data_IF_796759613146
#
_entry.id   IF_796759613146
#
_cell.length_a   1.000
_cell.length_b   1.000
_cell.length_c   1.000
_cell.angle_alpha   90.00
_cell.angle_beta   90.00
_cell.angle_gamma   90.00
#
_symmetry.space_group_name_H-M   'P 1'
#
loop_
_entity.id
_entity.type
_entity.pdbx_description
1 polymer ?
#
# COMPACT_ATOMS: atom_id res chain seq x y z
N UNK A 1 0.83 20.84 -8.31
CA UNK A 1 2.31 20.07 -7.77
C UNK A 1 2.09 19.95 -6.47
N UNK A 2 2.13 18.57 -5.82
CA UNK A 2 2.10 18.15 -4.31
C UNK A 2 3.79 18.71 -3.53
N UNK A 3 3.77 19.77 -2.15
CA UNK A 3 4.99 20.32 -1.67
C UNK A 3 5.20 18.87 -1.45
N UNK A 4 5.02 17.78 -0.42
CA UNK A 4 5.20 16.89 0.02
C UNK A 4 4.59 15.75 0.91
N UNK A 5 5.01 14.85 1.37
CA UNK A 5 4.02 13.64 1.54
C UNK A 5 3.09 14.03 2.69
N UNK A 6 3.33 15.02 3.58
CA UNK A 6 2.51 15.00 4.57
C UNK A 6 1.15 16.25 4.20
N UNK A 7 1.74 17.19 3.21
CA UNK A 7 0.60 17.43 2.50
C UNK A 7 -0.15 16.80 1.32
N UNK A 8 0.22 16.44 0.77
CA UNK A 8 -0.39 14.94 0.03
C UNK A 8 -1.18 13.92 0.87
N UNK A 9 -1.23 13.65 2.25
CA UNK A 9 -2.20 12.89 3.33
C UNK A 9 -2.84 14.75 3.73
N UNK A 10 -2.89 15.33 4.00
CA UNK A 10 -3.69 16.14 4.07
C UNK A 10 -4.88 17.10 3.00
N UNK A 11 -4.43 16.82 1.79
CA UNK A 11 -5.53 17.04 0.88
C UNK A 11 -6.20 15.78 0.51
N UNK A 12 -6.12 14.18 0.91
CA UNK A 12 -6.53 13.40 1.03
C UNK A 12 -7.45 13.24 1.69
N UNK A 13 -7.12 13.47 2.78
CA UNK A 13 -8.35 13.54 3.91
C UNK A 13 -9.09 14.84 3.90
N UNK A 14 -8.81 15.86 3.19
CA UNK A 14 -10.20 16.36 2.84
C UNK A 14 -11.34 16.08 2.03
N UNK A 15 -10.84 15.48 1.08
CA UNK A 15 -11.37 14.42 0.00
C UNK A 15 -12.07 13.23 0.82
N UNK A 16 -11.70 12.92 1.49
CA UNK A 16 -12.23 11.27 2.42
C UNK A 16 -13.07 12.06 3.37
N UNK A 17 -13.22 13.16 4.09
CA UNK A 17 -14.01 13.83 5.34
C UNK A 17 -15.31 13.28 4.89
N UNK A 18 -15.73 13.60 3.69
CA UNK A 18 -17.19 13.29 3.30
C UNK A 18 -17.96 12.20 3.53
N UNK A 19 -16.90 11.26 2.45
CA UNK A 19 -17.14 9.17 2.01
C UNK A 19 -17.30 8.86 3.53
N UNK A 20 -16.54 9.16 4.66
CA UNK A 20 -16.21 7.91 5.77
C UNK A 20 -17.12 8.54 6.52
N UNK A 21 -18.03 9.45 6.28
CA UNK A 21 -18.97 9.91 7.42
C UNK A 21 -19.35 8.09 8.07
N UNK A 22 -19.72 8.16 9.33
CA UNK A 22 -20.48 7.48 9.93
C UNK A 22 -20.33 5.85 9.84
N UNK A 23 -18.86 5.64 8.65
CA UNK A 23 -17.68 4.57 8.86
C UNK A 23 -17.28 4.20 10.25
N UNK A 24 -17.10 3.02 10.07
CA UNK A 24 -15.53 2.36 11.26
C UNK A 24 -14.58 2.63 10.54
N UNK A 25 -13.30 3.02 10.37
CA UNK A 25 -12.36 3.27 9.10
C UNK A 25 -11.16 3.22 10.12
N UNK A 26 -10.18 2.24 8.99
CA UNK A 26 -8.80 2.15 9.43
C UNK A 26 -7.52 2.66 8.65
N UNK A 27 -6.71 3.34 8.99
CA UNK A 27 -5.92 3.67 7.70
C UNK A 27 -4.79 2.79 7.76
N UNK A 28 -4.63 2.30 6.42
CA UNK A 28 -4.01 0.85 6.59
C UNK A 28 -2.74 1.38 5.30
N UNK A 29 -1.51 1.53 5.87
CA UNK A 29 -0.66 2.01 4.89
C UNK A 29 0.54 1.59 4.80
N UNK A 30 1.16 1.39 3.21
CA UNK A 30 1.85 1.05 2.67
C UNK A 30 3.33 1.75 2.59
N UNK A 31 4.66 1.25 3.86
CA UNK A 31 5.96 1.17 3.92
C UNK A 31 6.68 1.59 2.35
N UNK A 32 7.49 2.53 2.72
CA UNK A 32 7.91 3.58 3.80
C UNK A 32 7.12 4.89 3.73
N UNK A 33 7.39 5.31 2.47
CA UNK A 33 6.36 6.90 1.91
C UNK A 33 5.24 6.75 2.10
N UNK A 34 4.01 5.74 1.94
CA UNK A 34 2.62 6.09 2.28
C UNK A 34 2.64 5.84 4.07
N UNK A 35 3.44 5.59 4.88
CA UNK A 35 3.00 5.44 6.48
C UNK A 35 3.00 7.31 6.70
N UNK A 36 3.87 8.00 5.75
CA UNK A 36 3.66 9.30 5.70
C UNK A 36 2.11 10.41 5.53
N UNK A 37 1.95 9.57 4.37
CA UNK A 37 1.08 10.08 4.15
C UNK A 37 -0.52 9.25 4.90
N UNK A 38 -0.30 8.14 5.28
CA UNK A 38 -1.07 7.49 6.46
C UNK A 38 -1.42 7.99 7.43
N UNK A 39 -0.22 9.03 8.00
CA UNK A 39 -0.22 9.79 9.62
C UNK A 39 -1.02 11.14 9.72
N UNK A 40 -0.42 11.53 7.92
CA UNK A 40 -1.37 12.64 7.95
C UNK A 40 -2.84 12.46 7.89
N UNK A 41 -3.33 11.40 7.29
CA UNK A 41 -5.14 11.34 7.16
C UNK A 41 -5.84 10.85 8.38
N UNK A 42 -4.46 10.08 8.94
CA UNK A 42 -4.82 9.12 10.59
C UNK A 42 -5.22 10.29 11.32
N UNK A 43 -4.15 11.48 11.04
CA UNK A 43 -4.39 12.52 12.09
C UNK A 43 -5.66 13.61 11.97
N UNK A 44 -5.55 14.02 10.58
CA UNK A 44 -7.22 15.27 10.14
C UNK A 44 -8.28 14.34 10.31
N UNK A 45 -8.54 12.92 10.63
CA UNK A 45 -9.51 12.56 10.47
C UNK A 45 -9.85 11.25 12.08
N UNK A 46 -8.84 11.60 12.49
CA UNK A 46 -8.88 10.98 14.16
C UNK A 46 -8.98 9.56 14.09
N UNK A 47 -8.51 8.83 13.11
CA UNK A 47 -8.23 6.91 12.70
C UNK A 47 -7.41 6.45 12.96
N UNK A 48 -7.88 5.14 13.62
CA UNK A 48 -6.41 4.38 13.40
C UNK A 48 -5.41 4.11 12.21
N UNK A 49 -4.14 4.54 12.59
CA UNK A 49 -3.52 3.67 11.23
C UNK A 49 -2.61 2.30 11.85
N UNK A 50 -2.32 1.64 10.79
CA UNK A 50 -1.73 0.48 10.74
C UNK A 50 -0.45 0.21 9.50
N UNK A 51 0.04 -0.67 8.95
CA UNK A 51 0.67 -1.23 7.89
C UNK A 51 0.26 -1.95 7.37
N UNK A 52 0.81 -2.01 5.98
CA UNK A 52 0.75 -3.43 5.20
C UNK A 52 1.95 -3.96 4.22
N UNK A 53 2.32 -4.50 4.52
CA UNK A 53 4.01 -5.10 3.44
C UNK A 53 3.87 -6.30 2.25
N UNK A 54 3.88 -5.70 1.52
CA UNK A 54 3.96 -6.45 0.65
C UNK A 54 5.13 -6.31 -0.80
N UNK A 55 5.69 -7.63 -1.20
CA UNK A 55 6.99 -7.02 -1.86
C UNK A 55 6.60 -7.74 -3.22
N UNK A 56 7.17 -6.95 -4.44
CA UNK A 56 7.07 -7.60 -5.64
C UNK A 56 7.96 -8.82 -5.90
N UNK A 57 7.59 -9.63 -6.82
CA UNK A 57 7.98 -11.31 -7.09
C UNK A 57 8.36 -11.00 -8.85
N UNK A 58 10.06 -10.82 -8.81
CA UNK A 58 10.67 -10.60 -10.14
C UNK A 58 11.39 -11.87 -10.42
N UNK A 59 11.62 -12.22 -11.61
CA UNK A 59 12.06 -13.33 -11.87
C UNK A 59 13.56 -12.93 -12.12
N UNK A 60 14.72 -13.58 -11.44
CA UNK A 60 15.97 -13.98 -10.86
C UNK A 60 16.65 -13.01 -11.85
N UNK A 61 16.39 -13.23 -13.34
CA UNK A 61 17.25 -12.87 -14.66
C UNK A 61 16.85 -11.47 -15.01
N UNK A 62 15.76 -11.34 -14.85
CA UNK A 62 14.83 -9.42 -14.98
C UNK A 62 14.18 -8.90 -13.62
N UNK A 63 15.06 -8.28 -12.78
CA UNK A 63 14.87 -7.86 -11.27
C UNK A 63 13.90 -6.37 -11.49
N UNK A 64 13.85 -5.90 -13.15
CA UNK A 64 12.67 -4.94 -12.84
C UNK A 64 11.19 -5.19 -13.31
N UNK A 65 10.99 -6.68 -13.55
CA UNK A 65 10.03 -7.28 -14.31
C UNK A 65 9.44 -7.70 -12.98
N UNK A 66 7.91 -6.66 -12.17
CA UNK A 66 7.36 -7.71 -11.50
C UNK A 66 6.09 -8.85 -12.33
N UNK A 67 6.41 -9.74 -11.95
CA UNK A 67 5.25 -10.99 -12.17
C UNK A 67 4.28 -11.33 -11.13
N UNK A 68 4.21 -10.45 -10.00
CA UNK A 68 3.63 -10.60 -8.73
C UNK A 68 4.07 -10.37 -7.52
N UNK A 69 3.57 -10.08 -6.79
CA UNK A 69 3.67 -9.59 -5.39
C UNK A 69 3.22 -10.68 -4.28
N UNK A 70 3.67 -10.47 -3.09
CA UNK A 70 3.51 -11.68 -1.64
C UNK A 70 3.45 -10.63 -0.70
N UNK A 71 2.17 -10.81 0.39
CA UNK A 71 1.89 -10.88 1.26
C UNK A 71 2.42 -11.21 2.42
N UNK A 72 2.75 -11.17 3.54
CA UNK A 72 3.43 -12.54 4.71
C UNK A 72 2.31 -13.95 5.19
N UNK A 73 1.31 -13.71 4.23
CA UNK A 73 0.63 -14.70 4.48
C UNK A 73 -0.12 -15.84 3.31
N UNK A 74 1.51 -15.51 2.46
CA UNK A 74 1.40 -16.40 1.49
C UNK A 74 0.46 -16.23 0.25
N UNK A 75 -0.38 -14.78 0.14
CA UNK A 75 -1.28 -14.23 -0.76
C UNK A 75 -0.46 -13.39 -2.04
N UNK A 76 -0.28 -14.13 -2.85
CA UNK A 76 0.23 -13.83 -4.10
C UNK A 76 -0.42 -13.05 -5.37
N UNK A 77 -0.26 -11.63 -5.43
CA UNK A 77 -0.82 -11.84 -7.08
C UNK A 77 -0.20 -12.07 -8.06
N UNK A 78 -0.59 -13.18 -8.61
CA UNK A 78 0.36 -13.51 -9.61
C UNK A 78 -0.18 -12.54 -11.27
N UNK A 79 1.13 -12.10 -11.77
CA UNK A 79 1.16 -11.67 -13.34
C UNK A 79 0.91 -12.41 -14.63
N UNK A 80 0.41 -12.26 -15.39
CA UNK A 80 0.03 -13.31 -16.61
C UNK A 80 1.25 -14.00 -17.12
N UNK A 81 2.80 -13.43 -16.67
CA UNK A 81 4.01 -14.58 -16.81
C UNK A 81 4.20 -15.82 -15.83
N UNK A 82 3.43 -16.15 -14.89
CA UNK A 82 3.91 -16.56 -13.75
C UNK A 82 3.91 -18.04 -14.40
N UNK A 83 3.19 -18.97 -14.85
CA UNK A 83 3.64 -19.93 -15.27
C UNK A 83 5.19 -20.28 -16.09
N UNK A 84 5.54 -19.48 -16.63
CA UNK A 84 6.42 -19.23 -17.16
C UNK A 84 7.69 -19.71 -15.96
N UNK A 85 7.57 -18.92 -15.14
CA UNK A 85 8.46 -19.43 -14.11
C UNK A 85 8.58 -19.48 -12.66
N UNK A 86 7.02 -20.46 -12.80
CA UNK A 86 6.85 -20.98 -11.64
C UNK A 86 7.62 -22.48 -11.05
N UNK A 87 7.84 -23.19 -12.34
CA UNK A 87 8.66 -24.27 -12.21
C UNK A 87 10.10 -23.86 -11.74
N UNK A 88 10.73 -22.57 -12.26
CA UNK A 88 12.19 -22.50 -11.89
C UNK A 88 12.66 -22.81 -10.78
N UNK A 89 13.75 -23.53 -10.27
CA UNK A 89 13.87 -23.53 -8.66
C UNK A 89 14.92 -22.24 -8.40
N UNK A 90 15.22 -21.29 -9.06
CA UNK A 90 15.94 -20.00 -8.58
C UNK A 90 14.43 -19.32 -8.43
N UNK A 91 13.64 -19.34 -8.97
CA UNK A 91 12.86 -18.20 -8.60
C UNK A 91 11.82 -18.63 -7.74
N UNK A 92 11.55 -20.21 -6.61
CA UNK A 92 10.93 -20.08 -5.97
C UNK A 92 11.97 -20.18 -4.67
N UNK A 93 13.27 -19.66 -4.97
CA UNK A 93 14.18 -19.30 -4.20
C UNK A 93 13.54 -17.84 -3.50
N UNK A 94 13.56 -17.10 -4.35
CA UNK A 94 13.30 -15.18 -4.67
C UNK A 94 12.39 -15.16 -4.16
N UNK A 95 11.24 -16.05 -4.28
CA UNK A 95 10.04 -16.38 -3.41
C UNK A 95 9.83 -16.20 -1.82
N UNK A 96 10.91 -17.28 -1.30
CA UNK A 96 11.12 -17.14 0.05
C UNK A 96 11.94 -16.19 0.90
N UNK A 97 12.66 -15.72 -0.25
CA UNK A 97 13.72 -14.57 0.54
C UNK A 97 12.63 -13.27 0.26
N UNK A 98 11.86 -13.24 -0.54
CA UNK A 98 10.79 -12.20 -0.34
C UNK A 98 9.84 -12.33 0.55
N UNK A 99 9.14 -13.28 1.20
CA UNK A 99 8.63 -13.98 1.82
C UNK A 99 9.58 -13.39 3.53
N UNK A 100 10.47 -13.78 3.42
CA UNK A 100 11.28 -13.42 4.77
C UNK A 100 11.62 -11.98 5.07
N UNK A 101 11.72 -11.09 3.65
CA UNK A 101 11.86 -9.79 3.96
C UNK A 101 10.66 -8.92 4.32
N UNK A 102 9.39 -9.69 3.97
CA UNK A 102 8.10 -9.36 4.22
C UNK A 102 7.99 -9.67 6.13
N UNK A 103 8.03 -10.56 6.17
CA UNK A 103 7.88 -11.43 7.82
C UNK A 103 8.97 -10.10 8.62
N UNK A 104 10.22 -10.18 8.29
CA UNK A 104 11.53 -8.91 9.09
C UNK A 104 10.66 -7.75 9.64
N UNK A 105 9.88 -7.22 7.90
CA UNK A 105 9.46 -6.13 7.93
C UNK A 105 8.29 -5.55 8.86
N UNK A 106 7.15 -6.85 9.03
CA UNK A 106 6.41 -6.86 9.55
C UNK A 106 6.62 -6.39 11.06
N UNK A 107 7.58 -7.14 11.86
CA UNK A 107 8.04 -7.62 12.86
C UNK A 107 8.74 -6.38 13.39
N UNK A 108 9.79 -5.31 12.37
CA UNK A 108 10.30 -4.82 12.64
C UNK A 108 9.51 -3.14 13.14
N UNK A 109 7.77 -3.28 12.11
CA UNK A 109 6.83 -2.21 12.36
C UNK A 109 5.88 -2.06 13.06
N UNK A 110 5.62 -3.45 13.47
CA UNK A 110 4.12 -3.65 14.01
C UNK A 110 4.24 -4.35 15.27
N UNK A 111 5.34 -5.69 15.05
CA UNK A 111 5.66 -6.40 16.28
C UNK A 111 5.00 -7.81 16.68
N UNK A 112 3.90 -7.98 15.36
CA UNK A 112 3.22 -9.29 15.17
C UNK A 112 2.49 -9.31 14.02
N UNK A 113 1.67 -10.52 13.53
CA UNK A 113 1.06 -10.49 12.66
C UNK A 113 -0.07 -10.41 12.07
N UNK A 114 -1.01 -9.95 13.77
CA UNK A 114 -2.77 -10.10 13.30
C UNK A 114 -3.18 -8.73 13.15
N UNK A 115 -3.61 -9.08 12.42
CA UNK A 115 -4.72 -7.98 11.53
C UNK A 115 -5.97 -8.32 11.94
N UNK A 116 -6.50 -6.82 12.42
CA UNK A 116 -8.03 -6.90 12.81
C UNK A 116 -9.14 -5.86 12.08
N UNK A 117 -9.67 -6.50 11.00
CA UNK A 117 -10.19 -5.25 10.16
C UNK A 117 -11.59 -5.44 10.33
N UNK A 118 -12.21 -6.26 11.29
CA UNK A 118 -13.79 -7.15 11.27
C UNK A 118 -14.32 -5.52 11.14
N UNK A 119 -15.63 -5.74 10.61
CA UNK A 119 -16.48 -4.70 10.07
C UNK A 119 -15.88 -3.76 9.97
N UNK A 120 -14.34 -3.05 9.40
CA UNK A 120 -13.74 -1.84 9.44
C UNK A 120 -13.58 -1.55 7.99
N UNK A 121 -14.18 0.07 7.09
CA UNK A 121 -13.45 0.64 6.28
C UNK A 121 -12.14 0.54 6.63
N UNK A 122 -11.45 -0.13 4.94
CA UNK A 122 -10.13 0.30 5.07
C UNK A 122 -9.53 1.19 4.13
N UNK A 123 -9.22 2.14 4.98
CA UNK A 123 -8.86 3.21 3.75
C UNK A 123 -7.34 2.88 3.51
N UNK A 124 -6.64 2.37 1.91
CA UNK A 124 -5.49 2.00 1.99
C UNK A 124 -4.53 2.67 1.34
N UNK A 125 -3.40 3.56 1.59
CA UNK A 125 -2.90 4.41 1.04
C UNK A 125 -1.57 3.91 1.10
N UNK A 126 -0.94 4.40 -0.46
CA UNK A 126 0.45 4.88 -0.24
C UNK A 126 0.84 6.25 -0.69
N UNK A 127 2.56 6.39 -1.26
CA UNK A 127 3.14 7.80 -1.24
C UNK A 127 2.58 8.06 -3.16
N UNK A 128 2.22 6.93 -3.87
CA UNK A 128 1.99 7.28 -5.06
C UNK A 128 2.30 5.71 -5.70
N UNK A 129 1.51 5.59 -6.14
CA UNK A 129 1.08 4.30 -7.11
C UNK A 129 1.13 3.99 -8.69
N UNK A 130 2.75 3.59 -9.15
CA UNK A 130 2.88 3.26 -10.49
C UNK A 130 2.38 2.25 -11.12
N UNK A 131 3.07 0.90 -11.24
CA UNK A 131 2.54 -0.27 -11.81
C UNK A 131 1.19 -1.02 -10.85
N UNK A 132 1.15 -0.09 -10.33
CA UNK A 132 -0.23 -1.09 -9.10
C UNK A 132 -0.12 -2.80 -8.81
N UNK A 133 0.80 -3.44 -8.52
CA UNK A 133 1.48 -4.60 -8.48
C UNK A 133 1.09 -4.91 -7.10
N UNK A 134 1.57 -3.63 -6.61
CA UNK A 134 1.58 -4.17 -4.84
C UNK A 134 0.34 -3.91 -4.30
N UNK A 135 -0.17 -2.77 -4.39
CA UNK A 135 -2.02 -2.42 -4.04
C UNK A 135 -2.44 -3.99 -4.89
N UNK A 136 -2.62 -4.36 -6.03
CA UNK A 136 -3.44 -5.31 -6.82
C UNK A 136 -2.98 -6.55 -5.26
N UNK A 137 -2.00 -7.00 -5.32
CA UNK A 137 -2.00 -8.05 -3.97
C UNK A 137 -2.32 -7.79 -2.60
N UNK A 138 -2.21 -6.41 -2.58
CA UNK A 138 -3.05 -6.30 -1.04
C UNK A 138 -4.48 -6.01 -1.06
N UNK A 139 -5.18 -5.66 -2.35
CA UNK A 139 -6.36 -5.77 -2.41
C UNK A 139 -7.02 -7.35 -2.68
N UNK A 140 -6.35 -8.08 -3.10
CA UNK A 140 -6.86 -9.20 -2.94
C UNK A 140 -6.78 -10.37 -1.83
N UNK A 141 -5.24 -9.83 -0.95
CA UNK A 141 -5.56 -9.79 0.74
C UNK A 141 -6.81 -9.77 1.31
N UNK A 142 -7.19 -8.29 1.00
CA UNK A 142 -8.53 -7.76 2.08
C UNK A 142 -9.84 -8.33 1.69
N UNK A 143 -9.69 -9.04 0.23
CA UNK A 143 -10.83 -9.95 -0.03
C UNK A 143 -11.07 -10.61 0.67
N UNK A 144 -10.02 -11.27 1.43
CA UNK A 144 -9.95 -12.59 2.46
C UNK A 144 -9.91 -11.98 4.16
N UNK A 145 -10.31 -10.80 3.99
CA UNK A 145 -10.30 -10.47 5.49
C UNK A 145 -11.83 -9.54 5.28
N UNK A 146 -12.59 -10.22 6.71
CA UNK A 146 -14.05 -9.33 6.62
C UNK A 146 -13.83 -7.81 6.82
N UNK A 147 -13.64 -7.32 5.56
CA UNK A 147 -13.35 -6.08 5.71
C UNK A 147 -14.58 -5.58 5.04
N UNK A 148 -15.63 -4.08 5.71
CA UNK A 148 -16.89 -3.80 4.93
C UNK A 148 -17.07 -3.50 3.61
N UNK A 149 -15.80 -2.41 3.82
CA UNK A 149 -15.29 -1.46 2.04
C UNK A 149 -13.62 -1.33 2.26
N UNK A 150 -13.28 -1.25 0.93
CA UNK A 150 -12.30 -0.78 1.24
C UNK A 150 -12.18 0.68 -0.38
N UNK A 151 -11.05 1.78 0.57
CA UNK A 151 -11.05 3.45 -0.04
C UNK A 151 -9.49 2.71 -0.74
N UNK A 152 -9.19 2.94 -1.65
CA UNK A 152 -8.04 3.36 -2.12
C UNK A 152 -7.97 5.41 -2.07
N UNK A 153 -6.88 5.41 -1.47
CA UNK A 153 -6.30 6.96 -0.71
C UNK A 153 -5.24 7.23 -1.71
N UNK A 154 -4.73 7.86 -2.43
CA UNK A 154 -3.43 8.31 -3.04
C UNK A 154 -2.85 9.78 -3.50
N UNK A 155 -2.15 9.75 -3.45
CA UNK A 155 -1.74 11.23 -4.31
C UNK A 155 -1.53 10.99 -5.45
N UNK A 156 -0.75 10.10 -6.23
CA UNK A 156 -1.10 10.44 -7.73
C UNK A 156 -0.98 8.57 -8.00
N UNK A 157 -1.58 8.28 -8.99
CA UNK A 157 -1.47 6.77 -9.86
C UNK A 157 -1.99 7.05 -11.42
N UNK A 158 -1.42 6.67 -12.08
CA UNK A 158 -1.17 6.68 -13.74
C UNK A 158 -2.83 6.30 -14.15
N UNK A 159 -3.06 7.11 -15.46
CA UNK A 159 -4.57 6.41 -15.87
C UNK A 159 -5.07 5.15 -16.06
N UNK A 160 -3.65 4.40 -16.96
CA UNK A 160 -3.72 2.73 -17.01
C UNK A 160 -3.80 1.94 -15.90
N UNK A 161 -3.03 2.34 -14.68
CA UNK A 161 -2.98 1.71 -13.45
C UNK A 161 -4.42 2.19 -12.75
N UNK A 162 -4.78 3.14 -12.82
CA UNK A 162 -6.64 3.47 -12.13
C UNK A 162 -6.94 2.88 -12.63
N UNK A 163 -7.26 2.29 -14.05
CA UNK A 163 -8.48 1.58 -14.77
C UNK A 163 -7.72 0.05 -14.88
N UNK A 164 -6.94 -0.66 -14.29
CA UNK A 164 -6.77 -1.41 -13.91
C UNK A 164 -7.23 -1.97 -12.16
N UNK A 165 -6.94 -0.98 -11.36
CA UNK A 165 -7.52 -1.43 -10.07
C UNK A 165 -8.77 -1.26 -10.07
N UNK A 166 -9.75 0.02 -10.40
CA UNK A 166 -10.98 0.24 -10.91
C UNK A 166 -11.83 -1.28 -10.56
N UNK A 167 -10.96 -2.16 -11.78
CA UNK A 167 -12.08 -3.48 -11.51
C UNK A 167 -12.00 -4.35 -10.34
N UNK A 168 -11.17 -3.71 -9.34
CA UNK A 168 -11.82 -4.39 -7.69
C UNK A 168 -12.51 -4.19 -7.74
N UNK A 169 -13.74 -3.01 -7.95
CA UNK A 169 -14.50 -2.67 -7.56
C UNK A 169 -14.77 -1.70 -5.91
N UNK A 170 -13.62 -1.33 -5.75
CA UNK A 170 -13.61 -0.51 -4.62
C UNK A 170 -13.35 1.28 -5.05
N UNK A 171 -13.68 1.99 -4.19
CA UNK A 171 -13.62 3.52 -4.36
C UNK A 171 -12.22 3.69 -4.13
N UNK A 172 -11.29 4.88 -5.50
CA UNK A 172 -10.34 5.04 -5.44
C UNK A 172 -10.29 6.99 -5.47
N UNK A 173 -9.87 7.02 -4.67
CA UNK A 173 -9.67 8.60 -4.14
C UNK A 173 -8.22 8.86 -4.45
N UNK A 174 -7.85 9.43 -5.31
CA UNK A 174 -6.33 10.63 -6.00
C UNK A 174 -6.50 11.92 -5.70
N UNK A 175 -5.27 12.53 -5.88
CA UNK A 175 -5.20 14.04 -6.10
C UNK A 175 -4.42 14.59 -7.79
N UNK A 176 -3.95 13.65 -8.69
CA UNK A 176 -3.47 13.22 -9.79
C UNK A 176 -3.65 11.74 -10.31
N UNK A 177 -4.06 12.06 -11.53
CA UNK A 177 -4.35 10.48 -12.22
C UNK A 177 -4.06 11.22 -13.78
N UNK A 178 -2.87 11.35 -13.81
CA UNK A 178 -1.96 11.39 -15.44
C UNK A 178 -1.91 10.56 -16.47
N UNK A 179 -1.73 11.19 -17.78
CA UNK A 179 -1.92 10.34 -18.68
C UNK A 179 -0.25 10.17 -18.72
N UNK A 180 0.70 10.80 -18.57
CA UNK A 180 1.97 11.27 -18.46
C UNK A 180 2.44 10.39 -17.44
N UNK A 181 3.36 9.57 -17.58
CA UNK A 181 3.85 9.31 -16.01
C UNK A 181 5.25 8.62 -16.55
N UNK A 182 5.88 9.09 -15.39
CA UNK A 182 7.74 8.73 -15.24
C UNK A 182 8.09 8.03 -14.14
N UNK A 183 7.67 8.49 -13.13
CA UNK A 183 7.81 8.54 -11.36
C UNK A 183 6.83 9.27 -10.18
N UNK A 184 6.57 8.55 -9.51
CA UNK A 184 5.46 9.04 -8.39
C UNK A 184 6.48 10.90 -8.23
N UNK A 185 7.62 10.67 -7.82
CA UNK A 185 8.70 11.58 -7.29
C UNK A 185 8.37 13.28 -8.45
N UNK A 186 8.06 12.97 -9.48
CA UNK A 186 7.92 13.85 -10.53
C UNK A 186 6.18 15.02 -10.07
N UNK A 187 5.79 14.24 -9.35
CA UNK A 187 4.47 15.58 -8.97
C UNK A 187 4.82 15.98 -7.57
N UNK A 188 5.97 15.57 -7.03
CA UNK A 188 6.35 16.07 -5.40
C UNK A 188 7.82 17.51 -5.24
N UNK A 189 7.43 18.46 -4.95
CA UNK A 189 8.32 19.41 -5.01
C UNK A 189 9.54 18.64 -3.83
N UNK A 190 9.22 18.12 -2.63
CA UNK A 190 10.15 17.19 -1.91
C UNK A 190 9.69 16.16 -1.60
N UNK A 191 10.67 15.00 -2.15
CA UNK A 191 10.37 12.99 -2.15
C UNK A 191 11.66 12.48 -1.78
N UNK A 192 12.26 12.78 -0.28
CA UNK A 192 13.40 12.32 0.18
C UNK A 192 12.60 10.95 0.13
N UNK A 193 14.08 10.24 0.47
CA UNK A 193 14.19 8.96 0.99
C UNK A 193 13.44 8.85 2.41
N UNK A 194 12.70 7.83 2.81
CA UNK A 194 12.07 7.41 4.54
C UNK A 194 12.78 6.39 5.30
N UNK A 195 13.76 6.51 5.88
CA UNK A 195 14.28 5.58 6.68
C UNK A 195 13.34 4.78 7.69
N UNK A 196 13.76 3.35 8.20
CA UNK A 196 12.34 2.68 8.71
C UNK A 196 12.63 3.07 9.94
N UNK A 197 13.27 4.13 10.75
CA UNK A 197 13.42 4.65 12.32
C UNK A 197 12.08 5.43 12.10
N UNK A 198 11.99 6.37 10.99
CA UNK A 198 10.77 7.28 10.96
C UNK A 198 9.19 6.79 10.86
N UNK A 199 9.52 5.39 10.24
CA UNK A 199 8.28 4.58 9.89
C UNK A 199 8.04 3.89 11.31
N UNK A 200 8.65 3.58 12.17
CA UNK A 200 8.92 2.71 13.28
C UNK A 200 8.08 4.16 14.51
N UNK A 201 8.83 5.21 14.22
CA UNK A 201 8.15 6.14 15.37
C UNK A 201 6.92 6.60 14.99
N UNK A 202 6.60 6.75 13.83
CA UNK A 202 5.12 7.33 13.31
C UNK A 202 3.96 5.73 14.33
N UNK A 203 3.99 4.75 13.93
CA UNK A 203 3.13 3.80 14.08
C UNK A 203 3.16 3.46 16.02
N UNK A 204 4.61 3.51 16.22
CA UNK A 204 4.93 3.37 17.91
C UNK A 204 3.61 4.50 18.75
N UNK A 205 3.19 5.73 18.23
CA UNK A 205 2.18 6.51 18.50
C UNK A 205 0.78 5.87 18.54
N UNK A 206 0.46 5.01 17.57
CA UNK A 206 -0.99 4.44 17.45
C UNK A 206 -0.90 3.09 17.79
N UNK A 207 0.08 2.29 18.40
CA UNK A 207 0.49 1.16 19.16
C UNK A 207 -0.94 0.72 20.16
N UNK A 208 -1.76 1.93 20.85
CA UNK A 208 -2.42 1.59 22.05
C UNK A 208 -3.82 1.79 21.08
N UNK A 209 -4.18 1.90 19.83
CA UNK A 209 -5.41 2.36 19.52
C UNK A 209 -5.94 1.01 18.51
N UNK A 210 -4.72 0.19 18.48
CA UNK A 210 -5.15 -1.36 17.45
C UNK A 210 -5.14 -2.76 18.47
#
# INVERSE_FOLDING_TARGET
MIHDRLHAGRLLAEKLASIIKGKDCIVLAIPRGGVIVGDAIARELGLPLDVIISKKITPPDYPEYAIGAITYDDIIHFGDDWNRYSSDPKFRQEIIKKKNEVMRQIMTYRGNTEYNFDNKTVILTDDGIATGSTVCAILKWLEQKNVTDIILATPVIPYITHEIIKQFGITIIAIEIPQEFTSVGQFYRKFDQIPDQIVVNILSKYRKSI
#
